data_IF_262064467135
#
_entry.id   IF_262064467135
#
_cell.length_a   1.000
_cell.length_b   1.000
_cell.length_c   1.000
_cell.angle_alpha   90.00
_cell.angle_beta   90.00
_cell.angle_gamma   90.00
#
_symmetry.space_group_name_H-M   'P 1'
#
loop_
_entity.id
_entity.type
_entity.pdbx_description
1 polymer ?
#
# COMPACT_ATOMS: atom_id res chain seq x y z
N UNK A 1 -12.79 -13.95 4.69
CA UNK A 1 -11.78 -13.80 5.50
C UNK A 1 -11.53 -12.32 5.10
N UNK A 2 -10.86 -11.52 5.65
CA UNK A 2 -11.01 -10.19 5.59
C UNK A 2 -9.33 -9.64 5.23
N UNK A 3 -8.76 -9.72 4.56
CA UNK A 3 -7.68 -9.65 4.16
C UNK A 3 -7.19 -8.41 3.83
N UNK A 4 -8.42 -7.47 4.01
CA UNK A 4 -8.22 -5.84 3.30
C UNK A 4 -7.96 -5.60 4.72
N UNK A 5 -8.88 -5.70 5.64
CA UNK A 5 -8.20 -5.22 7.24
C UNK A 5 -7.52 -5.64 7.36
N UNK A 6 -6.68 -6.35 7.54
CA UNK A 6 -5.11 -7.51 7.55
C UNK A 6 -4.20 -6.50 6.66
N UNK A 7 -4.63 -6.31 5.59
CA UNK A 7 -3.41 -5.53 4.86
C UNK A 7 -3.33 -4.14 5.32
N UNK A 8 -5.05 -3.56 5.45
CA UNK A 8 -4.58 -2.26 6.07
C UNK A 8 -4.06 -1.85 7.66
N UNK A 9 -4.21 -2.76 8.22
CA UNK A 9 -3.56 -3.19 9.49
C UNK A 9 -1.75 -3.03 8.97
N UNK A 10 -1.61 -3.94 8.36
CA UNK A 10 -0.35 -4.23 7.94
C UNK A 10 0.49 -2.66 7.19
N UNK A 11 -0.02 -1.73 6.56
CA UNK A 11 0.58 -1.12 5.63
C UNK A 11 0.26 -0.04 6.81
N UNK A 12 -0.40 0.47 7.51
CA UNK A 12 -0.47 1.68 8.47
C UNK A 12 1.35 1.47 9.38
N UNK A 13 1.37 0.29 10.10
CA UNK A 13 2.64 0.18 10.64
C UNK A 13 3.68 0.48 9.84
N UNK A 14 3.39 0.20 8.60
CA UNK A 14 4.98 0.58 7.67
C UNK A 14 5.78 1.57 7.84
N UNK A 15 6.86 1.71 8.13
CA UNK A 15 7.84 3.04 8.00
C UNK A 15 7.60 3.80 6.29
N UNK A 16 7.79 4.77 5.93
CA UNK A 16 7.52 5.51 5.46
C UNK A 16 8.41 4.91 3.51
N UNK A 17 9.24 4.62 4.59
CA UNK A 17 10.53 4.37 3.92
C UNK A 17 9.63 2.68 2.55
N UNK A 18 9.57 2.00 3.82
CA UNK A 18 8.86 0.55 2.91
C UNK A 18 7.66 1.04 1.97
N UNK A 19 6.71 1.91 2.70
CA UNK A 19 5.76 2.14 1.87
C UNK A 19 6.32 2.27 0.43
N UNK A 20 7.21 3.15 0.41
CA UNK A 20 7.29 4.12 -0.94
C UNK A 20 7.91 2.60 -1.61
N UNK A 21 8.63 2.01 -1.40
CA UNK A 21 9.51 0.82 -2.04
C UNK A 21 8.17 -0.03 -2.58
N UNK A 22 7.64 -0.35 -1.78
CA UNK A 22 6.69 -1.13 -1.68
C UNK A 22 5.43 -0.61 -3.18
N UNK A 23 5.14 0.66 -2.64
CA UNK A 23 4.48 0.80 -4.08
C UNK A 23 4.99 1.32 -5.15
N UNK A 24 6.23 0.81 -5.30
CA UNK A 24 7.45 1.48 -6.75
C UNK A 24 7.18 -0.33 -7.00
N UNK A 25 7.37 -0.92 -6.56
CA UNK A 25 7.37 -2.70 -7.18
C UNK A 25 6.16 -2.75 -7.34
N UNK A 26 5.13 -2.75 -6.88
CA UNK A 26 3.80 -3.06 -7.26
C UNK A 26 3.25 -1.90 -8.49
N UNK A 27 3.73 -0.93 -8.44
CA UNK A 27 3.46 -0.41 -9.58
C UNK A 27 4.36 -0.58 -10.85
N UNK A 28 5.55 -1.05 -11.16
CA UNK A 28 6.22 -1.66 -11.73
C UNK A 28 5.39 -2.09 -13.20
N UNK A 29 4.57 -3.26 -12.91
CA UNK A 29 3.81 -4.19 -13.39
C UNK A 29 2.25 -4.03 -12.86
N UNK A 30 1.57 -3.49 -12.94
CA UNK A 30 0.73 -2.91 -12.51
C UNK A 30 -0.40 -3.98 -13.15
N UNK A 31 -0.18 -4.24 -13.97
CA UNK A 31 -1.14 -5.06 -14.84
C UNK A 31 -1.08 -6.06 -14.65
N UNK A 32 0.07 -7.40 -13.79
CA UNK A 32 0.25 -8.32 -13.57
C UNK A 32 -0.18 -8.66 -12.19
N UNK A 33 -0.31 -7.19 -11.52
CA UNK A 33 -0.86 -7.92 -9.98
C UNK A 33 -1.77 -8.40 -9.55
N UNK A 34 -1.83 -9.32 -8.87
CA UNK A 34 -3.29 -9.98 -8.51
C UNK A 34 -4.28 -8.86 -7.81
N UNK A 35 -5.57 -9.55 -7.16
CA UNK A 35 -6.50 -8.41 -6.67
C UNK A 35 -5.57 -7.68 -5.78
N UNK A 36 -5.15 -9.02 -4.54
CA UNK A 36 -4.77 -8.13 -3.24
C UNK A 36 -3.69 -7.68 -3.23
N UNK A 37 -2.94 -7.29 -4.29
CA UNK A 37 -1.82 -6.75 -4.67
C UNK A 37 -2.64 -5.60 -5.08
N UNK A 38 -3.10 -5.23 -5.65
CA UNK A 38 -3.68 -3.77 -6.24
C UNK A 38 -4.77 -3.15 -5.14
N UNK A 39 -5.26 -4.22 -4.32
CA UNK A 39 -5.59 -3.66 -3.31
C UNK A 39 -4.53 -3.08 -1.41
N UNK A 40 -3.48 -3.74 -1.88
CA UNK A 40 -2.26 -3.75 -1.03
C UNK A 40 -1.85 -2.06 -1.44
N UNK A 41 -1.84 -1.83 -3.07
CA UNK A 41 -1.26 -0.82 -4.13
C UNK A 41 -2.07 0.30 -3.54
N UNK A 42 -3.58 0.29 -3.33
CA UNK A 42 -4.08 1.27 -3.30
C UNK A 42 -3.93 1.81 -1.79
N UNK A 43 -4.20 0.61 -0.84
CA UNK A 43 -3.96 1.22 0.80
C UNK A 43 -2.63 1.94 0.94
N UNK A 44 -1.62 1.40 0.13
CA UNK A 44 -0.22 1.77 -0.03
C UNK A 44 -0.07 3.38 -0.45
N UNK A 45 -1.04 3.91 -1.24
CA UNK A 45 -1.32 5.37 -1.92
C UNK A 45 -1.27 5.98 -0.73
N UNK A 46 -2.59 5.50 -0.61
CA UNK A 46 -3.75 6.25 0.26
C UNK A 46 -2.85 6.79 1.81
N UNK A 47 -2.39 5.74 2.24
CA UNK A 47 -1.29 5.55 3.45
C UNK A 47 -0.46 6.82 3.47
N UNK A 48 0.14 6.84 2.25
CA UNK A 48 1.24 7.84 1.95
C UNK A 48 1.19 9.31 1.58
N UNK A 49 -0.22 9.40 1.11
CA UNK A 49 -0.92 10.56 0.90
C UNK A 49 -1.62 11.11 2.47
N UNK A 50 -1.87 9.84 2.84
CA UNK A 50 -2.24 10.73 4.45
C UNK A 50 -1.02 11.10 5.33
N UNK A 51 -0.26 10.51 6.05
CA UNK A 51 1.05 11.16 6.11
C UNK A 51 1.43 12.53 5.43
N UNK A 52 1.32 12.33 4.20
CA UNK A 52 2.03 14.10 3.62
C UNK A 52 1.84 14.77 3.50
N UNK A 53 -0.20 14.91 3.90
CA UNK A 53 -1.17 15.85 4.46
C UNK A 53 -1.60 15.99 5.57
N UNK A 54 -0.50 15.33 6.17
CA UNK A 54 -0.37 15.67 7.73
C UNK A 54 0.93 16.76 8.71
N UNK A 55 0.99 17.29 7.87
CA UNK A 55 2.31 17.99 8.26
C UNK A 55 1.81 19.04 9.32
#
# INVERSE_FOLDING_TARGET
MIDTYNQAGYVRRMETYGLRNMIRALSIMEILNTEKENQRLALAKHEIKRRCARK
#
